data_IF_727201973117
#
_entry.id   IF_727201973117
#
_cell.length_a   1.000
_cell.length_b   1.000
_cell.length_c   1.000
_cell.angle_alpha   90.00
_cell.angle_beta   90.00
_cell.angle_gamma   90.00
#
_symmetry.space_group_name_H-M   'P 1'
#
loop_
_entity.id
_entity.type
_entity.pdbx_description
1 polymer ?
#
# COMPACT_ATOMS: atom_id res chain seq x y z
N UNK A 1 -38.99 -6.39 70.24
CA UNK A 1 -38.74 -4.99 69.32
C UNK A 1 -37.97 -5.69 68.34
N UNK A 2 -38.55 -6.10 67.16
CA UNK A 2 -37.97 -4.76 65.90
C UNK A 2 -36.10 -4.70 65.77
N UNK A 3 -35.13 -5.38 65.27
CA UNK A 3 -34.81 -5.19 63.50
C UNK A 3 -34.19 -6.47 63.58
N UNK A 4 -34.05 -7.73 62.07
CA UNK A 4 -34.57 -7.36 61.15
C UNK A 4 -33.40 -6.94 60.13
N UNK A 5 -32.81 -8.13 59.23
CA UNK A 5 -32.17 -8.42 58.08
C UNK A 5 -30.95 -7.60 57.94
N UNK A 6 -29.88 -7.79 57.68
CA UNK A 6 -29.44 -8.90 56.62
C UNK A 6 -29.40 -8.30 55.32
N UNK A 7 -28.04 -8.34 54.74
CA UNK A 7 -27.92 -8.00 53.37
C UNK A 7 -27.50 -6.47 53.01
N UNK A 8 -26.26 -5.71 52.50
CA UNK A 8 -26.27 -5.42 50.92
C UNK A 8 -24.49 -4.83 51.10
N UNK A 9 -23.55 -5.84 50.12
CA UNK A 9 -22.70 -5.12 50.00
C UNK A 9 -21.89 -3.80 49.39
N UNK A 10 -20.98 -2.80 49.38
CA UNK A 10 -21.05 -1.67 49.04
C UNK A 10 -19.40 -1.27 48.89
N UNK A 11 -18.86 -2.29 47.81
CA UNK A 11 -17.58 -2.40 47.41
C UNK A 11 -17.74 -1.34 46.31
N UNK A 12 -17.59 0.33 46.94
CA UNK A 12 -17.20 1.02 45.26
C UNK A 12 -15.88 1.18 44.83
N UNK A 13 -15.14 0.17 44.64
CA UNK A 13 -13.91 0.58 43.99
C UNK A 13 -14.31 1.34 42.79
N UNK A 14 -13.43 2.47 42.64
CA UNK A 14 -14.06 3.74 41.69
C UNK A 14 -12.28 3.03 41.21
N UNK A 15 -12.69 2.27 39.87
CA UNK A 15 -11.18 1.88 39.57
C UNK A 15 -11.83 2.48 37.99
N UNK A 16 -11.12 3.61 37.66
CA UNK A 16 -11.34 4.52 36.46
C UNK A 16 -10.13 3.66 35.90
N UNK A 17 -9.98 2.80 35.24
CA UNK A 17 -9.91 1.87 34.19
C UNK A 17 -9.40 3.08 33.02
N UNK A 18 -7.93 3.91 33.04
CA UNK A 18 -7.79 4.47 31.77
C UNK A 18 -8.02 3.84 30.71
N UNK A 19 -9.31 4.25 30.19
CA UNK A 19 -9.73 4.00 29.14
C UNK A 19 -8.87 5.04 27.98
N UNK A 20 -7.68 4.26 27.51
CA UNK A 20 -6.93 4.31 26.27
C UNK A 20 -8.16 4.61 25.05
N UNK A 21 -8.37 6.10 24.98
CA UNK A 21 -9.32 5.78 23.91
C UNK A 21 -8.01 6.39 22.82
N UNK A 22 -8.00 5.29 22.15
CA UNK A 22 -7.15 4.94 20.17
C UNK A 22 -8.24 5.68 20.03
N UNK A 23 -8.33 7.30 19.72
CA UNK A 23 -8.45 8.64 19.26
C UNK A 23 -8.27 8.10 17.61
N UNK A 24 -9.28 8.19 16.61
CA UNK A 24 -8.57 8.41 15.16
C UNK A 24 -7.19 8.30 15.00
N UNK A 25 -6.73 7.58 14.49
CA UNK A 25 -5.27 7.69 13.87
C UNK A 25 -4.18 6.50 14.06
N UNK A 26 -4.80 5.55 13.70
CA UNK A 26 -3.76 4.22 13.56
C UNK A 26 -4.19 4.17 11.92
N UNK A 27 -2.89 4.52 11.24
CA UNK A 27 -3.00 4.27 9.61
C UNK A 27 -2.63 3.11 9.71
N UNK A 28 -3.48 1.95 8.63
CA UNK A 28 -3.57 0.75 7.42
C UNK A 28 -2.77 0.47 6.64
N UNK A 29 -2.20 -0.55 5.89
CA UNK A 29 -2.20 -0.40 4.76
C UNK A 29 -3.21 -1.51 4.56
N UNK A 30 -3.75 -1.29 2.80
CA UNK A 30 -4.38 -2.15 2.39
C UNK A 30 -4.00 -2.45 1.29
N UNK A 31 -4.43 -3.24 0.39
CA UNK A 31 -3.88 -4.32 -0.73
C UNK A 31 -4.16 -5.38 -1.51
N UNK A 32 -4.17 -5.45 -2.62
CA UNK A 32 -4.76 -6.65 -3.51
C UNK A 32 -3.83 -7.64 -3.91
N UNK A 33 -4.56 -8.75 -4.18
CA UNK A 33 -3.18 -9.89 -4.78
C UNK A 33 -2.43 -9.02 -6.15
N UNK A 34 -0.81 -9.61 -6.47
CA UNK A 34 -0.29 -9.14 -7.58
C UNK A 34 -1.12 -9.29 -8.71
N UNK A 35 -1.08 -8.27 -9.30
CA UNK A 35 -1.24 -8.63 -10.62
C UNK A 35 0.08 -8.53 -11.78
N UNK A 36 0.14 -9.55 -12.58
CA UNK A 36 1.25 -10.32 -13.54
C UNK A 36 0.51 -9.20 -14.72
N UNK A 37 2.06 -8.67 -15.54
CA UNK A 37 2.00 -8.35 -16.99
C UNK A 37 2.79 -9.11 -18.00
N UNK A 38 2.23 -9.28 -18.78
CA UNK A 38 3.38 -10.14 -19.81
C UNK A 38 3.45 -8.93 -20.82
N UNK A 39 5.31 -8.86 -21.03
CA UNK A 39 5.56 -7.18 -21.49
C UNK A 39 6.12 -8.14 -22.95
N UNK A 40 6.79 -7.26 -23.79
CA UNK A 40 7.47 -7.73 -25.07
C UNK A 40 8.50 -8.94 -25.01
N UNK A 41 8.60 -9.75 -25.80
CA UNK A 41 9.99 -10.62 -25.56
C UNK A 41 9.73 -11.57 -24.17
N UNK A 42 8.23 -11.67 -24.14
CA UNK A 42 7.81 -12.89 -23.22
C UNK A 42 7.91 -12.28 -21.45
N UNK A 43 8.44 -11.22 -21.39
CA UNK A 43 9.29 -10.55 -20.03
C UNK A 43 7.62 -10.25 -18.96
N UNK A 44 8.33 -10.97 -17.90
CA UNK A 44 7.07 -10.60 -17.00
C UNK A 44 7.51 -10.16 -15.88
N UNK A 45 6.54 -9.26 -15.51
CA UNK A 45 6.34 -7.84 -14.11
C UNK A 45 5.23 -8.43 -13.37
N UNK A 46 5.30 -8.40 -12.12
CA UNK A 46 4.72 -8.06 -11.35
C UNK A 46 4.39 -7.38 -10.20
N UNK A 47 3.11 -6.60 -10.41
CA UNK A 47 2.54 -5.27 -9.92
C UNK A 47 1.41 -5.59 -8.79
N UNK A 48 1.91 -5.30 -7.47
CA UNK A 48 0.83 -5.36 -6.24
C UNK A 48 0.86 -3.90 -5.94
N UNK A 49 -0.61 -3.63 -5.82
CA UNK A 49 -0.61 -2.29 -4.88
C UNK A 49 -1.77 -1.94 -4.18
N UNK A 50 -1.28 -0.67 -3.57
CA UNK A 50 -1.68 -1.04 -2.24
C UNK A 50 -2.05 0.80 -1.92
N UNK A 51 -3.04 0.89 -1.11
CA UNK A 51 -3.22 2.30 0.20
C UNK A 51 -3.26 2.59 0.98
N UNK A 52 -2.92 3.58 1.56
CA UNK A 52 -3.08 3.52 3.20
C UNK A 52 -4.92 4.44 3.26
N UNK A 53 -4.94 3.41 4.55
CA UNK A 53 -6.24 3.59 5.16
C UNK A 53 -7.09 4.88 5.15
N UNK A 54 -6.32 6.18 4.97
CA UNK A 54 -6.62 7.07 4.64
C UNK A 54 -6.48 7.95 3.58
N UNK A 55 -6.66 7.08 2.44
CA UNK A 55 -6.09 7.43 0.96
C UNK A 55 -4.94 8.18 0.77
N UNK A 56 -4.40 8.60 2.05
CA UNK A 56 -2.84 9.77 1.69
C UNK A 56 -2.38 9.68 0.60
N UNK A 57 -1.76 8.06 0.81
CA UNK A 57 -0.83 7.71 -0.58
C UNK A 57 -1.34 6.65 -1.04
N UNK A 58 -1.42 6.22 -2.27
CA UNK A 58 -1.39 4.88 -2.83
C UNK A 58 0.02 4.44 -3.44
N UNK A 59 0.53 3.37 -3.36
CA UNK A 59 1.98 2.84 -3.87
C UNK A 59 1.78 1.28 -4.47
N UNK A 60 2.81 0.98 -4.72
CA UNK A 60 3.04 -0.18 -5.75
C UNK A 60 4.40 -1.14 -4.89
N UNK A 61 3.94 -2.42 -5.24
CA UNK A 61 5.35 -3.51 -5.06
C UNK A 61 5.10 -3.78 -6.14
N UNK A 62 6.48 -3.48 -7.43
CA UNK A 62 6.93 -3.83 -8.43
C UNK A 62 7.79 -4.80 -8.75
N UNK A 63 7.73 -6.04 -8.96
CA UNK A 63 8.61 -7.02 -8.74
C UNK A 63 9.17 -7.47 -10.70
N UNK A 64 10.39 -7.09 -10.71
CA UNK A 64 11.39 -7.30 -12.02
C UNK A 64 11.54 -8.86 -12.33
N UNK A 65 11.57 -9.13 -13.57
CA UNK A 65 12.21 -10.76 -13.82
C UNK A 65 13.63 -10.11 -13.85
N UNK A 66 14.32 -9.60 -13.01
CA UNK A 66 15.84 -9.87 -12.44
C UNK A 66 16.00 -10.69 -11.23
N UNK A 67 15.21 -10.51 -10.49
CA UNK A 67 14.53 -10.35 -9.12
C UNK A 67 14.70 -9.13 -8.48
N UNK A 68 15.05 -8.05 -8.92
CA UNK A 68 14.94 -6.78 -7.90
C UNK A 68 13.53 -6.51 -7.71
N UNK A 69 12.99 -5.71 -6.18
CA UNK A 69 11.59 -5.38 -5.95
C UNK A 69 11.82 -3.65 -5.65
N UNK A 70 10.89 -3.20 -6.20
CA UNK A 70 11.02 -1.84 -5.75
C UNK A 70 9.13 -1.18 -5.15
N UNK A 71 9.31 -0.35 -4.05
CA UNK A 71 8.28 0.15 -3.69
C UNK A 71 8.27 1.37 -4.29
N UNK A 72 7.16 1.63 -4.61
CA UNK A 72 6.94 2.79 -5.16
C UNK A 72 5.40 3.78 -5.51
N UNK A 73 5.50 5.18 -4.86
CA UNK A 73 4.78 5.66 -4.52
C UNK A 73 4.19 6.44 -5.73
N UNK A 74 2.44 6.39 -5.53
CA UNK A 74 1.92 7.03 -7.06
C UNK A 74 2.40 8.52 -7.32
N UNK A 75 2.70 9.02 -8.13
CA UNK A 75 3.57 10.29 -8.66
C UNK A 75 2.22 10.58 -9.78
N UNK A 76 1.95 12.11 -9.87
CA UNK A 76 1.51 12.61 -10.74
C UNK A 76 1.45 12.71 -11.66
N UNK A 77 0.35 12.01 -13.10
CA UNK A 77 0.49 12.00 -14.18
C UNK A 77 -0.26 12.86 -14.91
N UNK A 78 -0.05 12.59 -16.44
CA UNK A 78 -0.76 13.22 -17.47
C UNK A 78 -2.41 12.13 -17.49
N UNK A 79 -2.01 11.33 -17.47
CA UNK A 79 -3.11 10.08 -17.67
C UNK A 79 -2.46 8.68 -17.73
N UNK A 80 -3.10 7.52 -16.83
CA UNK A 80 -2.95 6.85 -16.15
C UNK A 80 -2.70 6.86 -14.95
N UNK A 81 -1.78 5.50 -14.19
CA UNK A 81 -1.36 5.81 -12.74
C UNK A 81 0.53 5.51 -13.23
N UNK A 82 1.00 6.89 -12.68
CA UNK A 82 2.55 6.50 -12.86
C UNK A 82 2.93 6.40 -11.04
N UNK A 83 3.94 5.59 -11.00
CA UNK A 83 4.58 5.36 -9.67
C UNK A 83 6.55 5.14 -9.60
N UNK A 84 6.64 6.10 -8.71
CA UNK A 84 8.11 6.38 -9.02
C UNK A 84 8.74 6.63 -7.66
N UNK A 85 10.02 6.52 -7.58
CA UNK A 85 10.18 7.07 -6.25
C UNK A 85 11.09 8.72 -6.97
N UNK A 86 11.33 8.45 -8.44
CA UNK A 86 11.94 9.53 -9.14
C UNK A 86 13.40 9.48 -9.14
N UNK A 87 14.08 8.23 -8.84
CA UNK A 87 15.20 8.26 -8.56
C UNK A 87 15.95 7.22 -9.41
N UNK A 88 15.49 6.09 -9.57
CA UNK A 88 15.35 4.39 -10.06
C UNK A 88 14.51 3.92 -11.14
N UNK A 89 13.18 4.01 -10.69
CA UNK A 89 12.45 3.26 -11.61
C UNK A 89 11.07 4.02 -11.56
N UNK A 90 10.38 3.48 -12.60
CA UNK A 90 8.86 4.03 -12.86
C UNK A 90 8.10 2.59 -13.60
N UNK A 91 6.98 2.80 -12.83
CA UNK A 91 5.41 1.74 -13.29
C UNK A 91 4.92 2.87 -14.08
N UNK A 92 4.35 2.31 -15.11
CA UNK A 92 3.20 3.60 -15.24
C UNK A 92 2.19 2.40 -16.20
N UNK A 93 0.83 2.62 -15.60
CA UNK A 93 -0.02 2.13 -16.33
C UNK A 93 -1.03 2.59 -16.63
N UNK A 94 -2.23 2.24 -17.91
CA UNK A 94 -3.70 2.75 -18.05
C UNK A 94 -4.38 1.61 -18.50
N UNK A 95 -5.45 0.94 -17.79
CA UNK A 95 -6.26 0.02 -17.95
C UNK A 95 -5.93 -1.34 -17.71
N UNK A 96 -5.31 -1.84 -18.71
CA UNK A 96 -4.46 -3.29 -18.30
C UNK A 96 -3.37 -2.95 -19.19
N UNK A 97 -2.67 -1.83 -19.59
CA UNK A 97 -1.84 -1.78 -20.32
C UNK A 97 -0.34 -1.00 -19.48
N UNK A 98 1.00 -1.15 -19.61
CA UNK A 98 1.52 -0.38 -18.87
C UNK A 98 3.11 -0.56 -19.33
N UNK A 99 3.82 0.22 -18.87
CA UNK A 99 5.60 -0.36 -19.05
C UNK A 99 6.17 0.42 -18.00
N UNK A 100 7.41 -0.35 -17.86
CA UNK A 100 8.43 0.39 -16.47
C UNK A 100 9.91 0.94 -17.51
N UNK A 101 9.74 2.10 -16.82
CA UNK A 101 11.18 2.71 -16.96
C UNK A 101 11.90 2.98 -15.57
N UNK A 102 13.39 2.54 -16.20
CA UNK A 102 15.05 2.75 -15.35
C UNK A 102 15.92 3.88 -15.72
N UNK A 103 15.86 4.31 -14.87
CA UNK A 103 17.64 5.16 -15.10
C UNK A 103 18.74 4.63 -14.99
N UNK A 104 19.64 5.14 -15.95
CA UNK A 104 20.76 4.57 -16.93
C UNK A 104 21.75 5.14 -15.96
N UNK A 105 22.96 4.74 -15.82
CA UNK A 105 23.90 5.33 -15.33
C UNK A 105 24.68 6.74 -15.66
N UNK A 106 24.04 7.68 -16.99
CA UNK A 106 23.47 8.95 -16.97
C UNK A 106 23.02 9.72 -16.51
N UNK A 107 21.84 8.94 -15.94
CA UNK A 107 20.73 9.75 -15.57
C UNK A 107 19.11 9.84 -16.34
N UNK A 108 19.52 9.15 -17.42
CA UNK A 108 18.64 9.22 -18.22
C UNK A 108 17.42 8.24 -18.28
N UNK A 109 16.36 8.47 -18.43
CA UNK A 109 14.98 7.38 -18.15
C UNK A 109 14.76 6.45 -19.80
N UNK A 110 15.38 5.27 -19.08
CA UNK A 110 15.17 4.09 -20.14
C UNK A 110 14.03 3.08 -19.70
N UNK A 111 13.23 3.32 -21.39
CA UNK A 111 12.16 1.77 -21.47
C UNK A 111 12.49 0.31 -21.26
N UNK A 112 12.23 -0.25 -20.10
CA UNK A 112 13.36 -1.63 -19.84
C UNK A 112 12.16 -2.99 -20.59
N UNK A 113 10.66 -2.72 -19.74
CA UNK A 113 9.93 -3.09 -20.16
C UNK A 113 8.68 -2.61 -20.74
N UNK A 114 8.26 -2.59 -22.45
CA UNK A 114 7.42 -2.46 -23.04
C UNK A 114 6.24 -2.76 -23.06
N UNK A 115 4.73 -2.65 -23.73
CA UNK A 115 3.74 -2.95 -24.12
C UNK A 115 3.06 -4.18 -23.03
N UNK A 116 3.55 -3.72 -22.06
CA UNK A 116 3.68 -5.17 -21.19
C UNK A 116 1.22 -4.45 -20.79
N UNK A 117 1.21 -6.10 -20.80
CA UNK A 117 -0.75 -6.45 -21.01
C UNK A 117 -0.82 -7.42 -19.37
N UNK A 118 -2.02 -6.59 -18.91
CA UNK A 118 -2.63 -7.19 -17.90
C UNK A 118 -2.92 -9.14 -18.36
N UNK A 119 -2.47 -10.11 -17.52
CA UNK A 119 -2.99 -11.68 -17.36
C UNK A 119 -4.43 -11.92 -17.08
#
# INVERSE_FOLDING_TARGET
>A
MKHANLLLLGITSLTLLSACERGAGTLSVTGGDPVTYLCEQGQRVQVRYFALSDQSLNFVKLALPDGKDYTLPQSVSASGARYTDDHEAVWWNKGDEGFVEMRDKDGEWQSVYNDCKQQ
#
